data_IF_141947066031
#
_entry.id   IF_141947066031
#
_cell.length_a   1.000
_cell.length_b   1.000
_cell.length_c   1.000
_cell.angle_alpha   90.00
_cell.angle_beta   90.00
_cell.angle_gamma   90.00
#
_symmetry.space_group_name_H-M   'P 1'
#
loop_
_entity.id
_entity.type
_entity.pdbx_description
1 polymer ?
#
# COMPACT_ATOMS: atom_id res chain seq x y z
N UNK A 1 -13.17 3.27 -21.54
CA UNK A 1 -12.58 3.32 -20.02
C UNK A 1 -10.98 3.23 -20.56
N UNK A 2 -10.45 4.31 -21.38
CA UNK A 2 -8.98 4.08 -21.98
C UNK A 2 -8.51 5.22 -20.86
N UNK A 3 -8.67 5.86 -19.96
CA UNK A 3 -8.30 6.72 -18.86
C UNK A 3 -8.44 5.98 -17.77
N UNK A 4 -9.01 4.88 -17.27
CA UNK A 4 -9.13 4.25 -16.05
C UNK A 4 -7.82 3.79 -15.96
N UNK A 5 -7.49 2.55 -17.11
CA UNK A 5 -6.35 1.63 -17.13
C UNK A 5 -5.58 2.70 -17.60
N UNK A 6 -5.02 3.55 -17.90
CA UNK A 6 -3.75 4.80 -18.21
C UNK A 6 -3.69 5.24 -16.80
N UNK A 7 -4.70 5.27 -15.86
CA UNK A 7 -4.41 6.15 -14.17
C UNK A 7 -4.39 5.39 -13.54
N UNK A 8 -5.10 4.15 -13.36
CA UNK A 8 -4.73 2.85 -12.68
C UNK A 8 -3.13 2.54 -13.07
N UNK A 9 -2.43 2.12 -14.17
CA UNK A 9 -1.18 2.06 -14.45
C UNK A 9 0.09 2.93 -13.85
N UNK A 10 -0.45 4.08 -14.34
CA UNK A 10 0.59 5.34 -13.98
C UNK A 10 0.61 5.71 -12.32
N UNK A 11 -0.24 5.41 -11.72
CA UNK A 11 -0.32 5.07 -10.30
C UNK A 11 0.66 3.87 -9.91
N UNK A 12 0.32 3.20 -10.18
CA UNK A 12 1.42 1.61 -10.20
C UNK A 12 2.66 2.16 -9.71
N UNK A 13 2.94 2.44 -10.89
CA UNK A 13 4.60 2.98 -11.19
C UNK A 13 4.87 3.90 -10.25
N UNK A 14 3.97 5.24 -9.74
CA UNK A 14 4.42 6.08 -8.93
C UNK A 14 4.62 5.46 -7.60
N UNK A 15 3.97 4.43 -7.10
CA UNK A 15 3.53 3.65 -5.92
C UNK A 15 5.29 2.93 -6.24
N UNK A 16 5.36 2.09 -7.20
CA UNK A 16 6.48 1.48 -6.80
C UNK A 16 8.10 1.90 -7.04
N UNK A 17 8.03 2.98 -7.35
CA UNK A 17 8.92 4.18 -7.24
C UNK A 17 9.06 4.92 -6.00
N UNK A 18 7.90 4.91 -5.93
CA UNK A 18 8.37 5.74 -4.17
C UNK A 18 8.67 4.58 -3.42
N UNK A 19 8.34 3.26 -3.26
CA UNK A 19 8.93 2.34 -2.30
C UNK A 19 10.17 2.17 -2.68
N UNK A 20 11.18 2.23 -3.97
CA UNK A 20 12.19 2.17 -3.78
C UNK A 20 13.06 3.42 -3.60
N UNK A 21 12.39 4.66 -3.77
CA UNK A 21 12.74 5.58 -2.88
C UNK A 21 12.92 5.65 -1.46
N UNK A 22 12.05 4.94 -0.89
CA UNK A 22 11.95 5.32 0.45
C UNK A 22 12.89 3.94 1.05
N UNK A 23 13.20 2.83 0.17
CA UNK A 23 14.19 2.07 0.87
C UNK A 23 15.61 2.60 0.05
N UNK A 24 15.64 3.08 -0.09
CA UNK A 24 17.04 3.73 -0.76
C UNK A 24 17.79 4.91 0.40
N UNK A 25 16.56 5.18 0.83
CA UNK A 25 16.83 6.03 2.27
C UNK A 25 16.75 5.77 3.17
N UNK A 26 16.76 4.30 3.46
CA UNK A 26 16.53 3.31 4.85
C UNK A 26 15.80 3.14 5.42
N UNK A 27 14.32 3.75 4.63
CA UNK A 27 13.09 3.47 5.35
C UNK A 27 12.38 2.13 5.19
N UNK A 28 11.74 1.61 5.95
CA UNK A 28 10.77 0.44 5.48
C UNK A 28 9.83 1.16 5.74
N UNK A 29 9.14 0.68 4.43
CA UNK A 29 7.84 1.42 3.88
C UNK A 29 6.72 0.72 4.38
N UNK A 30 5.48 1.00 4.61
CA UNK A 30 4.45 0.21 5.52
C UNK A 30 4.07 -0.11 3.86
N UNK A 31 3.99 -1.32 3.56
CA UNK A 31 3.40 -2.14 2.62
C UNK A 31 2.54 -3.07 2.93
N UNK A 32 1.56 -2.81 2.59
CA UNK A 32 -0.09 -3.93 3.13
C UNK A 32 0.37 -5.28 1.72
N UNK A 33 0.38 -6.71 2.54
CA UNK A 33 0.02 -8.01 1.87
C UNK A 33 -1.05 -8.28 1.47
N UNK A 34 -1.24 -9.03 0.37
CA UNK A 34 -2.21 -9.40 -0.03
C UNK A 34 -2.60 -10.38 1.06
N UNK A 35 -4.25 -10.20 1.35
CA UNK A 35 -4.75 -11.31 2.67
C UNK A 35 -4.81 -12.89 2.04
N UNK A 36 -5.21 -13.08 0.76
CA UNK A 36 -4.58 -14.81 0.37
C UNK A 36 -3.63 -15.17 0.42
N UNK A 37 -2.51 -14.23 0.82
CA UNK A 37 -0.87 -15.20 1.36
C UNK A 37 -1.31 -15.77 2.57
N UNK A 38 -0.04 -16.58 2.61
CA UNK A 38 -0.39 -16.97 3.97
C UNK A 38 0.30 -15.98 5.54
N UNK A 39 -0.50 -15.94 5.94
CA UNK A 39 -0.10 -15.01 7.06
C UNK A 39 -0.28 -13.63 6.80
N UNK A 40 -1.15 -13.34 5.51
CA UNK A 40 -0.92 -11.70 5.11
C UNK A 40 -2.02 -10.61 5.89
N UNK A 41 -2.84 -11.57 6.50
CA UNK A 41 -3.84 -10.78 7.75
C UNK A 41 -3.09 -10.44 9.12
N UNK A 42 -2.61 -11.24 9.23
CA UNK A 42 -1.10 -10.97 10.33
C UNK A 42 -0.54 -9.96 10.23
N UNK A 43 0.35 -9.95 9.30
CA UNK A 43 1.28 -8.72 8.47
C UNK A 43 0.35 -7.70 8.63
N UNK A 44 -0.87 -7.80 7.92
CA UNK A 44 -1.37 -6.16 7.53
C UNK A 44 -1.82 -6.17 8.85
N UNK A 45 -2.09 -6.46 9.91
CA UNK A 45 -2.95 -6.10 11.25
C UNK A 45 -2.10 -5.04 11.91
N UNK A 46 -1.17 -4.77 11.74
CA UNK A 46 -0.28 -3.58 12.27
C UNK A 46 -1.14 -2.33 11.59
N UNK A 47 -0.85 -2.34 10.40
CA UNK A 47 -0.90 -1.05 9.37
C UNK A 47 -2.34 -1.02 9.47
N UNK A 48 -2.86 -1.94 10.11
CA UNK A 48 -4.66 -1.82 9.86
C UNK A 48 -5.02 -0.84 11.16
N UNK A 49 -4.34 -1.37 12.32
CA UNK A 49 -4.49 -0.40 13.41
C UNK A 49 -3.63 0.77 13.88
N UNK A 50 -2.73 0.96 12.68
CA UNK A 50 -2.27 2.65 12.38
C UNK A 50 -2.90 3.44 11.93
N UNK A 51 -3.81 3.02 10.44
CA UNK A 51 -4.25 3.58 9.38
C UNK A 51 -5.60 3.79 9.14
N UNK A 52 -6.35 2.66 9.92
CA UNK A 52 -7.82 2.96 9.58
C UNK A 52 -8.25 3.67 10.65
N UNK A 53 -8.02 4.28 11.94
CA UNK A 53 -8.86 5.18 12.61
C UNK A 53 -8.59 6.78 12.09
N UNK A 54 -7.96 6.43 10.78
CA UNK A 54 -7.41 8.02 10.10
C UNK A 54 -8.51 8.20 8.75
N UNK A 55 -9.20 6.73 8.25
CA UNK A 55 -9.96 6.89 7.67
C UNK A 55 -11.33 7.12 8.44
N UNK A 56 -12.16 8.47 8.09
CA UNK A 56 -13.32 8.51 8.46
C UNK A 56 -14.79 7.69 8.42
N UNK A 57 -14.47 6.55 7.11
CA UNK A 57 -15.85 5.67 7.19
C UNK A 57 -14.99 4.48 7.87
N UNK A 58 -14.11 3.99 7.83
CA UNK A 58 -13.48 2.36 8.10
C UNK A 58 -13.03 2.75 10.02
N UNK A 59 -13.43 3.85 10.58
CA UNK A 59 -12.98 3.74 11.85
C UNK A 59 -14.91 3.90 12.80
#
# INVERSE_FOLDING_TARGET
>A
PTSTFCNAFAINLLMAETVRELVSMGIEPPIWTSANLPGGDKKNRKLEKKYIPLIKHLG
#
